data_IF_554817658619
#
_entry.id   IF_554817658619
#
_cell.length_a   1.000
_cell.length_b   1.000
_cell.length_c   1.000
_cell.angle_alpha   90.00
_cell.angle_beta   90.00
_cell.angle_gamma   90.00
#
_symmetry.space_group_name_H-M   'P 1'
#
loop_
_entity.id
_entity.type
_entity.pdbx_description
1 polymer ?
#
# COMPACT_ATOMS: atom_id res chain seq x y z
N UNK A 1 9.65 -30.55 5.34
CA UNK A 1 8.37 -29.45 4.93
C UNK A 1 7.07 -29.24 4.64
N UNK A 2 5.98 -29.53 4.79
CA UNK A 2 4.78 -29.34 4.66
C UNK A 2 4.61 -28.07 3.63
N UNK A 3 4.56 -28.11 2.19
CA UNK A 3 4.27 -27.37 1.75
C UNK A 3 2.99 -26.83 1.85
N UNK A 4 2.32 -26.44 2.80
CA UNK A 4 1.28 -26.55 2.87
C UNK A 4 0.31 -25.09 1.15
N UNK A 5 0.23 -25.98 -0.25
CA UNK A 5 -0.56 -25.07 -1.20
C UNK A 5 -1.84 -24.11 -0.72
N UNK A 6 -1.28 -23.16 -1.11
CA UNK A 6 -2.51 -22.16 -0.67
C UNK A 6 -3.49 -22.63 -1.82
N UNK A 7 -4.11 -22.45 -0.49
CA UNK A 7 -6.36 -23.10 -0.90
C UNK A 7 -6.47 -21.60 -2.17
N UNK A 8 -6.21 -21.34 -2.97
CA UNK A 8 -6.84 -19.89 -3.63
C UNK A 8 -9.04 -19.94 -3.28
N UNK A 9 -9.34 -21.08 -3.17
CA UNK A 9 -10.97 -21.01 -2.67
C UNK A 9 -11.46 -20.78 -1.04
N UNK A 10 -10.19 -21.01 -0.56
CA UNK A 10 -10.39 -20.44 1.11
C UNK A 10 -9.82 -19.11 1.02
N UNK A 11 -9.18 -18.42 0.59
CA UNK A 11 -8.27 -17.31 -0.06
C UNK A 11 -9.83 -16.72 -0.47
N UNK A 12 -10.06 -16.83 -1.54
CA UNK A 12 -11.23 -15.85 -2.37
C UNK A 12 -12.17 -15.82 -1.13
N UNK A 13 -12.44 -16.71 -0.78
CA UNK A 13 -13.58 -16.94 0.56
C UNK A 13 -14.21 -15.74 1.27
N UNK A 14 -12.95 -15.30 1.77
CA UNK A 14 -12.31 -13.83 2.09
C UNK A 14 -12.78 -12.34 1.82
N UNK A 15 -12.95 -12.65 0.42
CA UNK A 15 -13.25 -11.28 0.07
C UNK A 15 -14.72 -11.51 -0.32
N UNK A 16 -15.97 -10.43 0.09
CA UNK A 16 -16.96 -10.64 0.20
C UNK A 16 -17.60 -10.29 -1.31
N UNK A 17 -16.87 -9.56 -2.01
CA UNK A 17 -17.03 -8.87 -3.28
C UNK A 17 -17.09 -10.20 -4.64
N UNK A 18 -16.07 -10.73 -4.01
CA UNK A 18 -16.22 -12.10 -4.83
C UNK A 18 -16.56 -13.59 -4.79
N UNK A 19 -17.87 -13.03 -3.88
CA UNK A 19 -18.97 -14.44 -3.43
C UNK A 19 -20.00 -13.99 -4.50
N UNK A 20 -20.33 -13.09 -5.18
CA UNK A 20 -21.15 -12.69 -5.99
C UNK A 20 -21.23 -13.64 -7.31
N UNK A 21 -22.47 -13.46 -7.96
CA UNK A 21 -22.18 -14.24 -9.63
C UNK A 21 -22.87 -13.04 -10.33
N UNK A 22 -22.51 -13.60 -11.54
CA UNK A 22 -22.71 -12.51 -12.93
C UNK A 22 -23.15 -13.08 -13.74
N UNK A 23 -24.34 -13.08 -14.23
CA UNK A 23 -25.01 -13.82 -15.17
C UNK A 23 -25.53 -15.53 -14.92
N UNK A 24 -25.42 -15.86 -14.20
CA UNK A 24 -25.98 -17.43 -13.54
C UNK A 24 -24.37 -17.76 -13.05
N UNK A 25 -22.80 -17.37 -13.03
CA UNK A 25 -21.88 -17.93 -12.71
C UNK A 25 -21.34 -17.22 -11.98
N UNK A 26 -20.29 -17.65 -10.89
CA UNK A 26 -19.33 -17.05 -9.67
C UNK A 26 -18.77 -16.03 -10.99
N UNK A 27 -18.32 -14.72 -9.78
CA UNK A 27 -17.55 -13.74 -10.44
C UNK A 27 -16.24 -14.25 -10.57
N UNK A 28 -15.69 -14.03 -11.83
CA UNK A 28 -14.28 -14.08 -12.44
C UNK A 28 -13.45 -12.73 -12.04
N UNK A 29 -12.95 -12.27 -11.31
CA UNK A 29 -12.25 -10.51 -11.32
C UNK A 29 -11.06 -10.82 -11.88
N UNK A 30 -10.49 -9.81 -12.79
CA UNK A 30 -9.36 -10.19 -13.09
C UNK A 30 -8.59 -8.69 -13.57
N UNK A 31 -8.91 -7.89 -12.64
CA UNK A 31 -8.18 -6.78 -12.69
C UNK A 31 -8.02 -5.73 -11.52
N UNK A 32 -7.51 -6.59 -10.63
CA UNK A 32 -6.84 -6.32 -9.60
C UNK A 32 -5.64 -5.75 -9.54
N UNK A 33 -4.64 -5.34 -10.97
CA UNK A 33 -4.00 -4.44 -11.35
C UNK A 33 -4.51 -2.78 -11.22
N UNK A 34 -5.61 -2.11 -11.75
CA UNK A 34 -6.25 -1.34 -11.27
C UNK A 34 -6.66 -1.08 -9.72
N UNK A 35 -7.67 -2.42 -9.12
CA UNK A 35 -8.39 -2.19 -8.15
C UNK A 35 -8.09 -3.14 -7.60
N UNK A 36 -7.61 -3.49 -6.47
CA UNK A 36 -7.42 -4.49 -5.10
C UNK A 36 -8.88 -4.65 -4.63
N UNK A 37 -9.28 -5.97 -4.67
CA UNK A 37 -10.40 -5.97 -3.72
C UNK A 37 -10.18 -6.22 -2.30
N UNK A 38 -10.93 -6.13 -1.16
CA UNK A 38 -10.98 -5.76 0.01
C UNK A 38 -11.22 -7.19 0.94
N UNK A 39 -10.31 -8.05 1.71
CA UNK A 39 -10.73 -8.92 2.64
C UNK A 39 -11.95 -8.17 3.65
N UNK A 40 -12.47 -9.32 4.26
CA UNK A 40 -13.29 -8.86 5.47
C UNK A 40 -12.94 -8.44 6.41
N UNK A 41 -11.47 -8.83 6.88
CA UNK A 41 -10.71 -8.34 8.23
C UNK A 41 -10.37 -6.83 7.47
N UNK A 42 -10.15 -6.64 6.28
CA UNK A 42 -9.69 -4.79 6.12
C UNK A 42 -11.31 -4.21 6.27
N UNK A 43 -12.12 -4.98 5.92
CA UNK A 43 -13.21 -4.34 6.08
C UNK A 43 -14.23 -3.52 7.23
N UNK A 44 -13.95 -4.56 8.06
CA UNK A 44 -14.40 -4.42 9.17
C UNK A 44 -13.19 -3.83 10.09
N UNK A 45 -12.39 -3.88 9.99
CA UNK A 45 -11.00 -2.70 10.24
C UNK A 45 -11.27 -1.49 9.96
N UNK A 46 -11.38 -0.90 8.64
CA UNK A 46 -12.23 0.23 8.52
C UNK A 46 -13.31 0.53 9.14
N UNK A 47 -14.40 0.06 8.88
CA UNK A 47 -15.63 0.46 9.92
C UNK A 47 -15.48 0.86 11.16
N UNK A 48 -14.60 -0.22 12.13
CA UNK A 48 -14.40 -0.10 13.36
C UNK A 48 -13.64 0.87 13.78
N UNK A 49 -12.58 1.11 12.82
CA UNK A 49 -11.70 2.73 13.05
C UNK A 49 -12.68 4.04 13.04
N UNK A 50 -13.83 3.80 12.18
CA UNK A 50 -14.64 5.07 12.36
C UNK A 50 -15.91 5.18 13.46
N UNK A 51 -16.22 3.51 13.70
CA UNK A 51 -17.03 3.58 14.70
C UNK A 51 -16.50 3.83 15.70
N UNK A 52 -15.40 3.56 16.41
CA UNK A 52 -14.64 3.56 17.80
C UNK A 52 -13.67 4.82 18.17
N UNK A 53 -12.77 4.33 17.02
CA UNK A 53 -11.33 5.17 17.28
C UNK A 53 -11.22 6.27 16.19
N UNK A 54 -12.03 6.93 15.72
CA UNK A 54 -11.78 7.92 14.70
C UNK A 54 -11.37 9.47 15.62
N UNK A 55 -10.09 9.55 15.51
CA UNK A 55 -9.72 11.12 16.72
C UNK A 55 -7.98 11.09 15.41
N UNK A 56 -7.74 12.52 16.22
CA UNK A 56 -6.31 13.03 15.70
C UNK A 56 -5.31 12.33 16.18
N UNK A 57 -4.80 11.45 14.86
CA UNK A 57 -3.07 10.52 15.23
C UNK A 57 -2.05 11.91 15.95
N UNK A 58 -1.59 11.54 16.91
CA UNK A 58 -0.18 12.42 17.40
C UNK A 58 -0.89 13.11 18.20
N UNK A 59 -2.01 13.68 18.26
CA UNK A 59 -2.08 15.22 18.73
C UNK A 59 -3.46 15.60 19.69
N UNK A 60 -3.90 14.40 19.76
CA UNK A 60 -5.02 14.57 20.89
C UNK A 60 -4.27 13.62 22.09
N UNK A 61 -4.87 14.45 23.42
CA UNK A 61 -4.16 14.32 24.79
C UNK A 61 -5.40 13.03 25.36
N UNK A 62 -6.24 12.79 24.93
CA UNK A 62 -7.43 12.08 24.72
C UNK A 62 -7.71 10.39 24.65
N UNK A 63 -8.06 9.78 25.37
CA UNK A 63 -8.72 8.00 25.15
C UNK A 63 -9.00 7.60 24.06
N UNK A 64 -9.53 8.11 22.69
CA UNK A 64 -9.91 8.00 21.59
C UNK A 64 -8.69 8.25 20.64
N UNK A 65 -8.12 9.69 20.62
CA UNK A 65 -7.07 9.58 19.85
C UNK A 65 -6.02 8.92 20.54
N UNK A 66 -5.49 8.17 21.75
CA UNK A 66 -4.09 7.67 22.32
C UNK A 66 -4.67 6.20 21.38
N UNK A 67 -6.31 5.64 21.32
CA UNK A 67 -6.03 4.33 20.56
C UNK A 67 -5.56 4.62 19.36
N UNK A 68 -6.37 5.51 18.22
CA UNK A 68 -5.95 5.80 17.31
C UNK A 68 -4.28 6.25 16.76
N UNK A 69 -3.55 6.72 17.77
CA UNK A 69 -2.40 7.13 17.60
C UNK A 69 -2.03 5.16 17.83
N UNK A 70 -2.16 5.07 18.56
CA UNK A 70 -1.84 2.62 18.93
C UNK A 70 -1.67 2.12 17.63
N UNK A 71 -3.38 2.69 17.43
CA UNK A 71 -3.40 1.52 15.71
C UNK A 71 -2.46 1.74 15.13
N UNK A 72 -2.69 3.11 14.73
CA UNK A 72 -1.60 3.86 13.45
C UNK A 72 0.31 2.97 13.35
N UNK A 73 0.37 2.88 14.99
CA UNK A 73 2.03 2.67 15.12
C UNK A 73 2.18 1.49 14.74
N UNK A 74 1.12 0.75 15.70
CA UNK A 74 0.92 -1.06 15.46
C UNK A 74 1.18 -1.67 13.56
N UNK A 75 0.30 -0.34 13.08
CA UNK A 75 0.53 -0.95 11.44
C UNK A 75 1.50 -0.84 10.52
N UNK A 76 2.28 0.53 11.27
CA UNK A 76 3.53 0.80 10.54
C UNK A 76 4.65 -0.30 11.27
N UNK A 77 4.49 -0.83 12.61
CA UNK A 77 5.47 -1.91 12.93
C UNK A 77 5.20 -3.36 12.18
N UNK A 78 3.84 -3.88 12.05
CA UNK A 78 3.82 -4.75 11.05
C UNK A 78 4.28 -4.61 9.80
N UNK A 79 3.94 -3.45 9.20
CA UNK A 79 4.71 -3.19 7.39
C UNK A 79 6.16 -3.31 7.84
N UNK A 80 7.17 -2.77 8.76
CA UNK A 80 8.18 -2.56 9.09
C UNK A 80 8.48 -4.05 9.03
N UNK A 81 8.22 -5.13 9.90
CA UNK A 81 8.42 -6.25 9.95
C UNK A 81 8.12 -7.04 8.73
N UNK A 82 7.25 -6.81 8.37
CA UNK A 82 6.80 -7.48 6.97
C UNK A 82 7.92 -7.08 5.85
N UNK A 83 8.58 -6.07 5.57
CA UNK A 83 9.44 -5.56 4.97
C UNK A 83 11.03 -5.89 5.25
N UNK A 84 11.21 -6.29 5.92
CA UNK A 84 12.61 -6.49 6.92
C UNK A 84 13.10 -5.08 7.50
N UNK A 85 12.52 -4.00 7.12
CA UNK A 85 13.09 -2.70 7.30
C UNK A 85 13.48 -2.34 8.76
N UNK A 86 15.12 -2.06 8.68
CA UNK A 86 15.46 -2.36 10.11
C UNK A 86 14.90 -1.15 10.91
N UNK A 87 14.08 -0.26 10.73
CA UNK A 87 13.57 0.63 12.16
C UNK A 87 12.02 1.19 11.32
N UNK A 88 11.08 0.96 12.00
CA UNK A 88 9.88 1.81 11.66
C UNK A 88 9.80 2.99 10.71
N UNK A 89 10.80 3.92 11.31
CA UNK A 89 11.16 5.36 10.79
C UNK A 89 11.19 5.19 9.19
N UNK A 90 11.53 4.19 8.49
CA UNK A 90 11.49 3.80 7.25
C UNK A 90 10.36 3.60 6.42
N UNK A 91 9.26 3.48 7.59
CA UNK A 91 7.76 3.46 6.61
C UNK A 91 7.06 4.49 6.64
N UNK A 92 7.27 4.84 5.31
CA UNK A 92 6.45 5.97 5.14
C UNK A 92 5.02 5.43 4.40
N UNK A 93 3.69 6.29 4.71
CA UNK A 93 2.46 6.02 4.26
C UNK A 93 2.55 7.06 3.26
N UNK A 94 2.24 6.43 2.21
CA UNK A 94 1.71 7.62 1.27
C UNK A 94 -0.14 6.82 0.82
N UNK A 95 -0.37 7.76 -0.14
CA UNK A 95 -1.88 7.85 -1.04
C UNK A 95 -1.99 6.76 -1.87
N UNK A 96 -0.94 6.57 -2.72
CA UNK A 96 -0.59 5.73 -3.87
C UNK A 96 0.54 5.92 -4.33
N UNK A 97 0.76 4.45 -5.33
CA UNK A 97 2.49 4.30 -5.44
C UNK A 97 2.95 5.73 -6.75
N UNK A 98 2.15 6.25 -7.15
CA UNK A 98 2.13 7.00 -7.89
C UNK A 98 2.83 8.90 -6.63
N UNK A 99 2.42 8.58 -5.47
CA UNK A 99 2.42 9.32 -4.70
C UNK A 99 4.25 9.28 -4.01
N UNK A 100 4.31 7.46 -3.55
CA UNK A 100 5.74 7.25 -3.45
C UNK A 100 7.30 7.63 -4.50
N UNK A 101 6.38 7.03 -5.78
CA UNK A 101 7.70 7.42 -6.81
C UNK A 101 8.18 8.61 -7.16
N UNK A 102 7.34 9.81 -6.97
CA UNK A 102 7.24 10.91 -7.39
C UNK A 102 8.17 11.54 -5.93
N UNK A 103 7.96 11.30 -4.60
CA UNK A 103 8.66 11.17 -3.57
C UNK A 103 10.01 10.95 -3.62
N UNK A 104 10.46 9.40 -4.22
CA UNK A 104 11.59 9.13 -4.38
C UNK A 104 12.43 10.02 -4.96
N UNK A 105 11.87 10.54 -6.59
CA UNK A 105 12.36 10.94 -7.56
C UNK A 105 12.42 12.87 -6.66
N UNK A 106 11.66 13.15 -6.02
CA UNK A 106 11.89 14.56 -5.70
C UNK A 106 12.60 14.59 -4.81
N UNK A 107 12.54 13.67 -3.65
CA UNK A 107 13.67 13.99 -2.67
C UNK A 107 14.92 13.32 -2.53
N UNK A 108 14.92 11.88 -2.73
CA UNK A 108 16.29 11.61 -2.85
C UNK A 108 16.88 11.44 -4.36
N UNK A 109 16.19 11.17 -5.55
CA UNK A 109 16.83 11.46 -7.34
C UNK A 109 17.57 12.68 -7.12
N UNK A 110 16.77 14.04 -6.79
CA UNK A 110 17.23 15.11 -7.08
C UNK A 110 18.56 15.53 -5.65
N UNK A 111 18.78 14.84 -4.92
CA UNK A 111 19.70 14.91 -4.36
C UNK A 111 21.13 14.20 -4.32
N UNK A 112 20.61 12.51 -4.64
CA UNK A 112 21.67 11.75 -5.03
C UNK A 112 22.50 11.62 -6.82
N UNK A 113 21.24 11.74 -7.70
CA UNK A 113 21.75 11.22 -9.14
C UNK A 113 22.22 12.80 -9.57
N UNK A 114 23.30 12.43 -10.57
CA UNK A 114 23.97 13.75 -11.13
C UNK A 114 24.24 12.77 -12.90
N UNK A 115 24.78 14.15 -13.36
CA UNK A 115 24.91 13.77 -14.72
C UNK A 115 25.53 12.90 -15.07
N UNK A 116 25.36 12.04 -15.82
CA UNK A 116 26.30 10.94 -16.07
C UNK A 116 25.55 9.09 -15.54
N UNK A 117 24.99 8.98 -14.50
CA UNK A 117 24.12 8.48 -13.83
C UNK A 117 23.04 7.92 -14.87
N UNK A 118 22.39 6.38 -14.84
CA UNK A 118 21.50 5.61 -15.09
C UNK A 118 19.97 5.30 -14.25
N UNK A 119 18.92 5.75 -14.74
CA UNK A 119 17.59 5.13 -14.04
C UNK A 119 17.25 3.78 -14.88
N UNK A 120 17.31 2.36 -14.54
CA UNK A 120 17.31 1.57 -15.70
C UNK A 120 15.40 1.33 -15.03
N UNK A 121 14.81 1.43 -16.20
CA UNK A 121 13.07 1.17 -16.18
C UNK A 121 12.88 -0.12 -17.30
N UNK A 122 11.88 -0.67 -16.79
CA UNK A 122 11.39 -1.28 -18.37
C UNK A 122 10.29 -0.78 -19.36
N UNK A 123 10.04 -1.36 -20.18
CA UNK A 123 9.39 -0.80 -21.62
C UNK A 123 7.43 -1.09 -20.84
N UNK A 124 7.69 -1.57 -19.74
CA UNK A 124 6.26 -2.06 -19.09
C UNK A 124 5.69 -1.24 -18.26
N UNK A 125 6.57 -0.72 -18.17
CA UNK A 125 5.90 0.39 -16.87
C UNK A 125 4.92 1.06 -16.99
N UNK A 126 4.01 1.79 -15.77
CA UNK A 126 3.14 2.21 -15.69
C UNK A 126 3.64 3.58 -15.77
N UNK A 127 2.81 4.78 -16.02
CA UNK A 127 3.45 6.44 -16.38
C UNK A 127 3.47 6.58 -15.29
N UNK A 128 3.40 6.49 -14.16
CA UNK A 128 3.59 6.90 -12.47
C UNK A 128 5.34 6.29 -12.48
N UNK A 129 5.74 5.45 -13.04
CA UNK A 129 7.11 5.01 -13.02
C UNK A 129 8.32 5.69 -13.72
N UNK A 130 7.71 6.25 -15.01
CA UNK A 130 8.47 6.35 -15.96
C UNK A 130 8.94 8.06 -16.17
N UNK A 131 7.50 8.82 -15.75
CA UNK A 131 7.39 10.53 -16.05
C UNK A 131 8.45 10.69 -15.02
N UNK A 132 8.11 10.68 -14.09
CA UNK A 132 9.04 11.54 -13.01
C UNK A 132 10.66 11.23 -13.29
N UNK A 133 10.76 10.14 -13.22
CA UNK A 133 12.78 9.69 -13.75
C UNK A 133 12.66 10.85 -15.25
N UNK A 134 11.86 10.94 -16.37
CA UNK A 134 12.15 11.32 -17.07
C UNK A 134 12.45 12.86 -16.99
N UNK A 135 11.28 13.43 -15.90
CA UNK A 135 11.22 15.10 -15.48
C UNK A 135 12.28 15.27 -14.67
N UNK A 136 13.02 14.60 -14.03
CA UNK A 136 14.42 14.33 -13.07
C UNK A 136 15.58 14.64 -14.00
N UNK A 137 15.76 13.83 -15.28
CA UNK A 137 16.61 13.67 -16.15
C UNK A 137 16.74 14.45 -17.22
N UNK A 138 15.53 15.43 -16.91
CA UNK A 138 15.48 16.74 -17.94
C UNK A 138 15.98 17.75 -16.87
N UNK A 139 16.29 17.88 -15.71
CA UNK A 139 16.53 19.03 -14.96
C UNK A 139 17.86 18.74 -14.48
N UNK A 140 18.73 17.42 -15.05
CA UNK A 140 20.06 17.12 -15.22
C UNK A 140 21.11 17.10 -16.21
#
# INVERSE_FOLDING_TARGET
MSTDLLDPAAVKADFPLLQQEVNGSPLTYLDSGATSQKPRVVLDSLTGYYEEINANVHRGAYHIAERATTAMEDARRAVQRFIGAPSEREVLFTKNATESINLVAHSWGRNNLVDGDVVLITELEHHANIVPWHQLAAER
#
